data_IF_817798346087
#
_entry.id   IF_817798346087
#
_cell.length_a   1.000
_cell.length_b   1.000
_cell.length_c   1.000
_cell.angle_alpha   90.00
_cell.angle_beta   90.00
_cell.angle_gamma   90.00
#
_symmetry.space_group_name_H-M   'P 1'
#
loop_
_entity.id
_entity.type
_entity.pdbx_description
1 polymer ?
#
# COMPACT_ATOMS: atom_id res chain seq x y z
N UNK A 1 -15.93 30.73 12.95
CA UNK A 1 -16.81 30.02 13.83
C UNK A 1 -18.24 30.74 13.98
N UNK A 2 -18.33 30.93 15.19
CA UNK A 2 -19.42 31.75 15.67
C UNK A 2 -20.54 32.94 15.01
N UNK A 3 -19.59 33.59 13.99
CA UNK A 3 -20.62 34.62 12.96
C UNK A 3 -21.17 33.70 12.15
N UNK A 4 -20.53 32.66 11.49
CA UNK A 4 -21.00 31.47 10.33
C UNK A 4 -22.20 30.61 10.55
N UNK A 5 -22.17 30.43 12.59
CA UNK A 5 -23.39 29.86 12.64
C UNK A 5 -24.44 30.68 12.91
N UNK A 6 -24.23 31.76 13.67
CA UNK A 6 -25.76 33.04 13.57
C UNK A 6 -26.04 33.20 12.13
N UNK A 7 -25.17 33.18 11.24
CA UNK A 7 -25.73 33.87 9.97
C UNK A 7 -26.28 32.64 9.17
N UNK A 8 -26.08 31.55 9.40
CA UNK A 8 -26.87 30.09 9.04
C UNK A 8 -28.33 29.93 9.62
N UNK A 9 -28.28 30.31 11.02
CA UNK A 9 -29.71 30.49 11.65
C UNK A 9 -30.13 31.53 11.55
N UNK A 10 -29.88 32.85 11.32
CA UNK A 10 -30.64 34.44 10.51
C UNK A 10 -31.47 33.37 9.86
N UNK A 11 -30.52 33.26 8.46
CA UNK A 11 -31.20 32.68 7.10
C UNK A 11 -32.13 31.52 7.29
N UNK A 12 -31.89 30.70 8.09
CA UNK A 12 -32.93 29.58 8.48
C UNK A 12 -34.23 30.23 8.62
N UNK A 13 -34.11 30.94 9.54
CA UNK A 13 -35.54 31.58 9.81
C UNK A 13 -36.12 32.35 9.15
N UNK A 14 -35.03 32.57 8.07
CA UNK A 14 -35.91 33.51 6.82
C UNK A 14 -36.58 32.93 5.96
N UNK A 15 -35.77 31.59 6.05
CA UNK A 15 -36.37 30.89 4.95
C UNK A 15 -35.45 30.44 3.70
N UNK A 16 -34.22 31.51 3.79
CA UNK A 16 -33.34 31.47 2.96
C UNK A 16 -32.20 30.31 3.18
N UNK A 17 -32.90 28.98 2.32
CA UNK A 17 -32.01 27.87 3.10
C UNK A 17 -30.89 27.89 1.93
N UNK A 18 -30.59 28.73 0.58
CA UNK A 18 -29.04 27.95 -0.15
C UNK A 18 -28.13 29.52 0.99
N UNK A 19 -28.80 30.47 1.36
CA UNK A 19 -27.52 31.32 2.46
C UNK A 19 -27.46 30.77 3.54
N UNK A 20 -28.29 29.57 4.03
CA UNK A 20 -27.92 28.98 5.25
C UNK A 20 -27.04 27.74 4.84
N UNK A 21 -27.16 27.13 4.09
CA UNK A 21 -26.59 26.09 3.85
C UNK A 21 -25.27 26.87 3.49
N UNK A 22 -24.40 27.65 2.90
CA UNK A 22 -23.66 28.19 2.28
C UNK A 22 -23.03 28.44 4.02
N UNK A 23 -23.25 28.96 4.84
CA UNK A 23 -22.97 29.56 6.23
C UNK A 23 -22.72 28.31 6.95
N UNK A 24 -23.49 27.31 6.81
CA UNK A 24 -23.64 26.39 7.85
C UNK A 24 -22.40 25.10 7.23
N UNK A 25 -21.96 24.61 5.45
CA UNK A 25 -21.47 24.60 4.93
C UNK A 25 -19.54 25.02 5.24
N UNK A 26 -18.99 26.39 5.36
CA UNK A 26 -18.50 26.98 5.34
C UNK A 26 -18.05 26.80 7.10
N UNK A 27 -19.26 26.64 7.85
CA UNK A 27 -18.84 26.91 9.34
C UNK A 27 -18.66 25.26 9.58
N UNK A 28 -19.13 24.62 8.93
CA UNK A 28 -18.63 22.49 9.08
C UNK A 28 -17.26 22.24 8.53
N UNK A 29 -16.86 23.19 7.77
CA UNK A 29 -15.63 23.01 6.94
C UNK A 29 -14.36 23.55 8.17
N UNK A 30 -14.52 24.46 9.26
CA UNK A 30 -14.09 24.67 10.10
C UNK A 30 -13.69 23.48 11.18
N UNK A 31 -14.96 23.30 11.29
CA UNK A 31 -15.19 22.15 12.34
C UNK A 31 -15.92 20.82 11.80
N UNK A 32 -15.60 19.98 11.23
CA UNK A 32 -16.29 19.04 10.75
C UNK A 32 -16.31 17.92 11.96
N UNK A 33 -16.17 18.08 12.58
CA UNK A 33 -16.89 17.08 13.88
C UNK A 33 -18.07 18.21 14.78
N UNK A 34 -18.50 19.05 14.61
CA UNK A 34 -19.06 19.40 15.37
C UNK A 34 -20.49 19.26 14.83
N UNK A 35 -21.38 18.30 16.23
CA UNK A 35 -22.45 17.62 15.43
C UNK A 35 -23.97 18.46 15.41
N UNK A 36 -24.15 19.45 16.16
CA UNK A 36 -25.08 20.60 15.67
C UNK A 36 -25.06 21.54 14.69
N UNK A 37 -23.38 21.66 14.04
CA UNK A 37 -23.46 22.55 12.52
C UNK A 37 -24.12 21.32 11.32
N UNK A 38 -23.65 19.88 11.59
CA UNK A 38 -23.94 19.14 10.87
C UNK A 38 -25.04 18.76 10.83
N UNK A 39 -26.04 19.06 11.84
CA UNK A 39 -27.70 18.79 12.14
C UNK A 39 -28.71 20.21 11.27
N UNK A 40 -27.66 21.25 11.34
CA UNK A 40 -28.25 22.68 10.65
C UNK A 40 -27.77 22.14 9.02
N UNK A 41 -26.68 21.88 8.75
CA UNK A 41 -26.40 21.92 7.37
C UNK A 41 -27.22 20.87 6.95
N UNK A 42 -27.51 19.63 7.33
CA UNK A 42 -28.33 18.39 6.99
C UNK A 42 -29.82 18.97 7.03
N UNK A 43 -30.16 19.52 7.48
CA UNK A 43 -31.64 20.02 7.73
C UNK A 43 -31.95 21.49 6.08
N UNK A 44 -30.46 22.34 6.04
CA UNK A 44 -30.76 23.13 4.67
C UNK A 44 -30.85 22.60 3.65
N UNK A 45 -30.09 21.49 2.90
CA UNK A 45 -29.76 20.51 2.37
C UNK A 45 -31.29 20.19 2.06
N UNK A 46 -31.89 19.29 3.09
CA UNK A 46 -33.11 18.75 2.64
C UNK A 46 -34.28 19.56 2.51
N UNK A 47 -34.21 20.70 2.79
CA UNK A 47 -34.71 21.77 2.10
C UNK A 47 -34.93 22.46 0.96
N UNK A 48 -33.58 21.88 0.31
CA UNK A 48 -33.21 22.47 -1.00
C UNK A 48 -33.43 21.08 -2.01
N UNK A 49 -33.95 19.73 -1.35
CA UNK A 49 -33.87 18.38 -2.14
C UNK A 49 -32.61 17.79 -1.77
N UNK A 50 -31.50 18.17 -1.59
CA UNK A 50 -30.28 17.76 -1.53
C UNK A 50 -30.03 16.18 -0.49
N UNK A 51 -30.86 16.05 -1.11
CA UNK A 51 -31.42 14.29 -0.01
C UNK A 51 -29.81 13.65 0.45
N UNK A 52 -29.30 13.11 -0.39
CA UNK A 52 -28.14 12.40 -0.63
C UNK A 52 -26.77 13.22 0.42
N UNK A 53 -26.36 14.82 0.10
CA UNK A 53 -26.17 15.50 1.26
C UNK A 53 -26.83 15.59 2.87
N UNK A 54 -28.21 15.68 2.40
CA UNK A 54 -28.67 16.15 3.55
C UNK A 54 -28.40 14.35 4.66
N UNK A 55 -28.75 13.64 3.42
CA UNK A 55 -28.73 11.83 4.72
C UNK A 55 -27.56 12.20 5.39
N UNK A 56 -26.30 12.10 4.30
CA UNK A 56 -24.99 12.18 5.06
C UNK A 56 -24.71 12.99 6.25
N UNK A 57 -25.07 14.38 6.53
CA UNK A 57 -25.16 15.47 7.59
C UNK A 57 -25.85 15.06 8.45
N UNK A 58 -26.96 14.42 8.48
CA UNK A 58 -28.33 14.00 9.37
C UNK A 58 -27.58 12.91 9.91
N UNK A 59 -27.64 12.07 8.77
CA UNK A 59 -26.31 10.74 9.94
C UNK A 59 -25.42 10.54 11.07
N UNK A 60 -24.83 11.49 10.62
CA UNK A 60 -23.55 12.22 11.32
C UNK A 60 -24.14 12.63 12.58
N UNK A 61 -25.06 13.61 12.67
CA UNK A 61 -25.38 14.39 13.98
C UNK A 61 -26.15 13.03 14.71
N UNK A 62 -26.73 12.02 14.31
CA UNK A 62 -27.29 10.94 14.95
C UNK A 62 -26.19 9.90 15.80
N UNK A 63 -25.40 9.90 15.00
CA UNK A 63 -24.16 8.99 15.00
C UNK A 63 -23.19 9.65 16.46
N UNK A 64 -22.74 10.87 16.20
CA UNK A 64 -21.90 11.70 17.10
C UNK A 64 -22.87 12.64 17.99
N UNK A 65 -23.55 12.83 18.20
CA UNK A 65 -24.90 13.49 18.92
C UNK A 65 -24.44 13.13 20.43
N UNK A 66 -23.77 14.10 21.73
CA UNK A 66 -23.55 13.53 22.80
C UNK A 66 -24.79 13.29 23.53
N UNK A 67 -24.72 12.71 24.47
CA UNK A 67 -25.57 12.23 25.66
C UNK A 67 -27.00 13.44 26.10
N UNK A 68 -26.17 14.77 26.14
CA UNK A 68 -27.53 15.86 26.66
C UNK A 68 -27.88 16.34 25.59
N UNK A 69 -28.10 16.20 24.22
CA UNK A 69 -28.90 15.97 22.98
C UNK A 69 -30.24 14.89 23.82
N UNK A 70 -31.36 16.44 23.44
CA UNK A 70 -33.01 15.61 23.58
C UNK A 70 -33.15 14.31 22.82
N UNK A 71 -33.88 13.79 23.33
CA UNK A 71 -34.97 12.69 22.97
C UNK A 71 -35.41 12.80 21.73
N UNK A 72 -36.38 14.19 21.69
CA UNK A 72 -36.93 14.78 20.68
C UNK A 72 -36.14 15.66 19.65
N UNK A 73 -35.16 16.30 20.37
CA UNK A 73 -34.03 16.91 18.80
C UNK A 73 -33.55 15.86 18.07
N UNK A 74 -33.47 14.33 19.01
CA UNK A 74 -32.84 13.15 18.25
C UNK A 74 -34.38 12.65 16.54
N UNK A 75 -35.41 12.51 17.40
CA UNK A 75 -36.63 12.50 16.90
C UNK A 75 -36.79 13.10 15.60
N UNK A 76 -36.96 14.37 15.54
CA UNK A 76 -36.71 15.78 14.47
C UNK A 76 -35.82 15.40 13.79
N UNK A 77 -34.65 15.10 13.86
CA UNK A 77 -33.19 14.64 13.06
C UNK A 77 -33.47 13.22 12.32
N UNK A 78 -34.13 12.63 13.29
CA UNK A 78 -34.06 11.10 12.66
C UNK A 78 -35.72 10.93 11.34
N UNK A 79 -36.52 11.93 11.86
CA UNK A 79 -37.79 11.52 10.73
C UNK A 79 -37.39 12.93 9.39
N UNK A 80 -36.43 13.19 9.41
CA UNK A 80 -36.05 14.09 8.22
C UNK A 80 -34.52 12.80 7.31
N UNK A 81 -34.38 12.02 8.24
CA UNK A 81 -33.10 11.58 7.42
C UNK A 81 -34.09 10.73 7.03
N UNK A 82 -35.09 9.83 7.60
CA UNK A 82 -36.14 8.96 7.47
C UNK A 82 -36.52 9.39 5.72
N UNK A 83 -37.40 10.51 5.69
CA UNK A 83 -37.55 10.97 4.43
C UNK A 83 -36.29 11.69 3.25
N UNK A 84 -35.44 12.00 4.01
CA UNK A 84 -34.29 11.98 2.91
C UNK A 84 -34.08 10.29 2.32
N UNK A 85 -33.83 9.44 3.62
CA UNK A 85 -33.59 7.98 2.84
C UNK A 85 -34.64 7.53 1.61
N UNK A 86 -35.74 7.84 1.80
CA UNK A 86 -36.83 7.52 0.27
C UNK A 86 -36.13 7.92 -1.16
N UNK A 87 -35.21 9.11 -0.77
CA UNK A 87 -35.17 10.04 -1.87
C UNK A 87 -33.62 9.37 -2.53
N UNK A 88 -32.97 8.58 -1.70
CA UNK A 88 -31.42 8.43 -2.03
C UNK A 88 -31.06 6.46 -1.93
N UNK A 89 -29.83 6.28 -2.53
CA UNK A 89 -29.82 4.83 -2.42
C UNK A 89 -28.55 4.83 -1.14
N UNK A 90 -29.13 4.04 -0.49
CA UNK A 90 -28.36 3.43 1.05
C UNK A 90 -26.94 2.04 0.92
N UNK A 91 -25.81 2.32 0.87
CA UNK A 91 -25.16 1.45 0.12
C UNK A 91 -23.95 1.25 2.16
N UNK A 92 -25.01 -0.33 2.27
CA UNK A 92 -23.48 -0.89 3.60
C UNK A 92 -22.85 -1.68 2.90
N UNK A 93 -21.15 -1.16 2.69
CA UNK A 93 -20.15 -1.88 2.70
C UNK A 93 -19.10 -2.43 3.40
N UNK A 94 -19.35 -3.22 3.23
CA UNK A 94 -18.48 -4.20 4.15
C UNK A 94 -16.96 -4.87 3.17
N UNK A 95 -16.19 -5.00 3.84
CA UNK A 95 -14.89 -5.29 3.25
C UNK A 95 -13.94 -6.75 4.32
N UNK A 96 -13.75 -7.42 3.73
CA UNK A 96 -13.03 -8.43 4.39
C UNK A 96 -12.27 -8.69 5.63
N UNK A 97 -11.40 -7.18 5.33
CA UNK A 97 -9.88 -6.55 5.64
C UNK A 97 -10.51 -5.43 6.33
N UNK A 98 -10.08 -4.70 7.33
CA UNK A 98 -9.95 -3.24 7.89
C UNK A 98 -8.59 -2.58 7.20
N UNK A 99 -8.92 -1.54 7.08
CA UNK A 99 -7.79 -0.09 6.33
C UNK A 99 -7.65 -0.32 5.45
N UNK A 100 -8.73 -0.78 4.20
CA UNK A 100 -8.46 -0.92 3.20
C UNK A 100 -9.72 0.28 2.77
N UNK A 101 -8.36 1.27 1.83
CA UNK A 101 -9.72 2.47 1.05
C UNK A 101 -10.94 2.20 0.19
N UNK A 102 -11.79 2.85 0.55
CA UNK A 102 -13.28 2.50 -0.09
C UNK A 102 -13.06 3.27 -0.96
N UNK A 103 -13.78 3.30 -1.89
CA UNK A 103 -13.73 4.42 -2.91
C UNK A 103 -15.22 4.15 -3.41
N UNK A 104 -16.30 5.04 -4.19
CA UNK A 104 -17.68 5.19 -4.53
C UNK A 104 -17.50 6.45 -5.81
N UNK A 105 -17.58 5.99 -6.45
CA UNK A 105 -18.01 6.40 -8.06
C UNK A 105 -15.81 6.96 -8.78
N UNK A 106 -15.02 6.49 -7.85
CA UNK A 106 -13.66 6.93 -8.08
C UNK A 106 -13.41 7.92 -6.78
N UNK A 107 -14.33 8.21 -5.74
CA UNK A 107 -14.14 9.29 -4.77
C UNK A 107 -14.15 9.01 -3.41
N UNK A 108 -13.11 8.84 -2.75
CA UNK A 108 -12.33 8.27 -1.52
C UNK A 108 -13.72 8.62 -0.60
N UNK A 109 -14.24 7.52 0.16
CA UNK A 109 -15.52 7.74 1.14
C UNK A 109 -14.76 7.42 2.71
N UNK A 110 -13.80 6.76 2.66
CA UNK A 110 -13.24 6.27 3.85
C UNK A 110 -12.51 4.99 3.64
N UNK A 111 -12.04 4.24 5.40
CA UNK A 111 -11.60 3.29 5.36
C UNK A 111 -12.05 2.07 5.80
N UNK A 112 -11.93 0.84 5.51
CA UNK A 112 -13.07 -0.28 6.25
C UNK A 112 -12.28 -0.44 7.79
N UNK A 113 -13.16 -0.81 8.29
CA UNK A 113 -14.90 -0.40 8.44
C UNK A 113 -15.21 0.64 8.25
N UNK A 114 -16.31 1.14 7.38
CA UNK A 114 -16.78 2.30 7.84
C UNK A 114 -17.77 2.64 8.84
N UNK A 115 -17.21 3.31 9.17
CA UNK A 115 -18.41 4.12 10.80
C UNK A 115 -20.16 3.96 10.30
N UNK A 116 -20.53 4.14 8.89
CA UNK A 116 -22.09 4.26 8.35
C UNK A 116 -21.89 3.76 7.34
N UNK A 117 -23.22 3.94 6.98
CA UNK A 117 -23.62 3.32 5.45
C UNK A 117 -23.35 4.65 4.37
N UNK A 118 -23.10 4.16 3.28
CA UNK A 118 -22.76 5.17 2.24
C UNK A 118 -24.40 5.79 1.44
N UNK A 119 -24.47 6.85 1.36
CA UNK A 119 -25.55 7.99 0.35
C UNK A 119 -25.43 8.15 -1.05
N UNK A 120 -26.48 7.69 -1.54
CA UNK A 120 -25.92 7.96 -2.93
C UNK A 120 -27.14 8.43 -4.03
N UNK A 121 -26.50 8.75 -5.22
CA UNK A 121 -28.27 9.17 -5.99
C UNK A 121 -28.03 8.16 -6.37
N UNK A 122 -29.87 8.15 -6.87
CA UNK A 122 -30.18 7.12 -7.33
C UNK A 122 -29.65 6.62 -8.74
N UNK A 123 -29.45 5.68 -9.32
CA UNK A 123 -28.39 5.14 -9.92
C UNK A 123 -27.78 3.96 -10.19
N UNK A 124 -27.03 3.84 -11.26
CA UNK A 124 -25.62 3.10 -11.31
C UNK A 124 -24.21 3.92 -10.35
N UNK A 125 -23.65 3.06 -9.65
CA UNK A 125 -22.58 3.49 -8.67
C UNK A 125 -21.65 2.00 -8.72
N UNK A 126 -20.21 2.80 -9.09
CA UNK A 126 -18.96 1.68 -8.77
C UNK A 126 -18.88 2.18 -7.45
N UNK A 127 -18.32 1.13 -7.12
CA UNK A 127 -17.85 1.01 -5.72
C UNK A 127 -16.34 0.24 -5.50
N UNK A 128 -15.11 0.37 -4.97
CA UNK A 128 -13.99 -0.13 -5.14
C UNK A 128 -13.31 -0.55 -3.23
N UNK A 129 -13.02 -1.62 -3.27
CA UNK A 129 -11.64 -1.05 -2.30
C UNK A 129 -10.22 -1.68 -2.62
N UNK A 130 -9.29 -0.55 -2.00
CA UNK A 130 -8.03 -0.53 -2.72
C UNK A 130 -6.87 -0.81 -1.44
N UNK A 131 -6.15 -1.88 -1.92
CA UNK A 131 -4.95 -1.33 -0.53
C UNK A 131 -3.97 -2.32 -1.10
N UNK A 132 -2.42 -1.34 -0.65
CA UNK A 132 -1.15 -2.61 -0.99
C UNK A 132 -1.06 -3.48 -1.11
N UNK A 133 -0.35 -4.76 -1.93
CA UNK A 133 -0.26 -6.09 -1.90
C UNK A 133 -1.73 -6.81 -1.82
N UNK A 134 -2.67 -6.23 -2.51
CA UNK A 134 -4.44 -6.81 -2.64
C UNK A 134 -4.71 -6.54 -3.96
N UNK A 135 -5.56 -7.56 -4.49
CA UNK A 135 -5.93 -6.97 -5.82
C UNK A 135 -7.12 -5.95 -5.50
N UNK A 136 -7.59 -5.58 -6.01
CA UNK A 136 -8.56 -4.23 -6.03
C UNK A 136 -10.19 -5.44 -6.17
N UNK A 137 -10.77 -5.12 -5.30
CA UNK A 137 -12.21 -5.64 -5.72
C UNK A 137 -13.17 -4.54 -5.88
N UNK A 138 -13.93 -4.77 -7.11
CA UNK A 138 -14.80 -3.71 -7.75
C UNK A 138 -15.71 -4.40 -7.94
N UNK A 139 -16.82 -3.53 -7.26
CA UNK A 139 -18.45 -3.93 -7.92
C UNK A 139 -19.33 -3.05 -8.27
N UNK A 140 -20.02 -3.28 -9.10
CA UNK A 140 -21.09 -2.13 -9.29
C UNK A 140 -22.54 -2.61 -8.83
N UNK A 141 -23.16 -1.18 -8.17
CA UNK A 141 -24.49 -1.78 -7.37
C UNK A 141 -25.27 -0.73 -8.28
N UNK A 142 -26.85 -1.23 -8.61
CA UNK A 142 -27.40 -0.05 -9.18
C UNK A 142 -28.61 0.36 -8.04
N UNK A 143 -28.21 1.59 -7.14
CA UNK A 143 -28.64 1.74 -6.24
C UNK A 143 -30.05 2.31 -6.50
N UNK A 144 -31.44 2.27 -6.02
CA UNK A 144 -32.50 2.61 -5.89
C UNK A 144 -32.93 3.61 -5.15
N UNK A 145 -33.49 4.29 -5.18
CA UNK A 145 -34.15 5.60 -4.16
C UNK A 145 -35.37 4.68 -3.32
N UNK A 146 -34.53 5.12 -2.05
CA UNK A 146 -35.36 4.19 -0.76
C UNK A 146 -34.66 2.89 -0.32
N UNK A 147 -33.73 2.18 -1.61
CA UNK A 147 -33.35 0.98 -1.30
C UNK A 147 -31.97 0.99 -0.69
N UNK A 148 -31.83 -0.19 0.63
CA UNK A 148 -30.70 -0.47 1.01
C UNK A 148 -30.24 -1.77 0.68
N UNK A 149 -28.73 -1.32 0.06
CA UNK A 149 -27.82 -2.49 -0.26
C UNK A 149 -26.77 -2.63 0.47
N UNK A 150 -26.68 -3.96 0.98
CA UNK A 150 -25.14 -4.88 1.60
C UNK A 150 -24.28 -5.10 0.27
N UNK A 151 -23.18 -4.49 0.35
CA UNK A 151 -22.27 -4.92 -0.54
C UNK A 151 -20.84 -5.47 -0.10
N UNK A 152 -20.84 -6.66 0.07
CA UNK A 152 -19.12 -7.35 0.31
C UNK A 152 -18.54 -7.47 -0.77
N UNK A 153 -17.27 -6.90 -0.36
CA UNK A 153 -15.94 -6.78 -0.88
C UNK A 153 -14.80 -7.64 -0.29
N UNK A 154 -14.46 -8.43 -1.15
CA UNK A 154 -14.00 -9.33 -1.31
C UNK A 154 -12.75 -9.18 -1.92
N UNK A 155 -11.64 -8.59 -0.83
CA UNK A 155 -10.00 -8.71 -1.35
C UNK A 155 -9.54 -9.83 -1.18
N UNK A 156 -8.50 -10.11 -1.80
CA UNK A 156 -7.52 -11.30 -2.01
C UNK A 156 -6.01 -10.66 -2.12
N UNK A 157 -5.23 -11.22 -1.48
CA UNK A 157 -3.47 -10.77 -1.40
C UNK A 157 -3.33 -11.36 -2.95
N UNK A 158 -2.39 -10.43 -3.62
CA UNK A 158 -1.98 -10.05 -5.32
C UNK A 158 -0.99 -11.54 -4.71
N UNK A 159 -0.78 -12.00 -6.01
CA UNK A 159 0.02 -13.57 -5.97
C UNK A 159 1.17 -12.83 -5.89
N UNK A 160 2.31 -13.38 -5.54
CA UNK A 160 3.90 -13.13 -5.66
C UNK A 160 4.30 -13.41 -7.48
N UNK A 161 4.83 -12.41 -7.94
CA UNK A 161 5.14 -12.26 -9.86
C UNK A 161 5.52 -13.63 -9.97
N UNK A 162 4.83 -14.10 -10.51
CA UNK A 162 5.10 -15.82 -10.95
C UNK A 162 6.00 -15.73 -12.41
N UNK A 163 7.40 -16.18 -11.81
CA UNK A 163 8.82 -16.00 -12.29
C UNK A 163 8.33 -17.50 -13.32
N UNK A 164 7.90 -16.60 -15.06
CA UNK A 164 7.69 -17.41 -15.81
C UNK A 164 8.68 -18.97 -15.83
N UNK A 165 7.73 -19.86 -15.73
CA UNK A 165 8.42 -21.38 -15.39
C UNK A 165 9.17 -21.38 -17.34
N UNK A 166 10.42 -21.67 -17.08
CA UNK A 166 11.07 -21.60 -18.85
C UNK A 166 11.38 -22.73 -18.81
N UNK A 167 9.94 -23.76 -18.95
CA UNK A 167 9.81 -25.02 -19.62
C UNK A 167 11.06 -24.89 -21.02
N UNK A 168 12.40 -25.20 -20.04
CA UNK A 168 13.68 -25.52 -21.10
C UNK A 168 13.55 -26.95 -21.70
N UNK A 169 12.77 -26.70 -23.03
CA UNK A 169 12.40 -27.97 -23.42
C UNK A 169 13.89 -28.65 -24.14
N UNK A 170 15.00 -28.64 -23.08
CA UNK A 170 16.25 -29.70 -23.20
C UNK A 170 15.67 -30.47 -23.96
N UNK A 171 16.43 -30.90 -25.74
CA UNK A 171 16.39 -32.03 -26.22
C UNK A 171 17.72 -32.46 -25.32
N UNK A 172 18.35 -33.82 -25.33
CA UNK A 172 19.20 -34.12 -24.58
C UNK A 172 20.80 -34.46 -25.20
N UNK A 173 20.51 -34.40 -26.65
CA UNK A 173 21.52 -33.75 -27.82
C UNK A 173 22.15 -32.38 -27.51
N UNK A 174 21.87 -31.75 -27.40
CA UNK A 174 22.39 -29.93 -26.63
C UNK A 174 23.23 -29.97 -25.52
N UNK A 175 23.66 -31.11 -25.02
CA UNK A 175 25.15 -31.41 -24.31
C UNK A 175 26.38 -31.84 -24.79
N UNK A 176 26.29 -32.27 -26.44
CA UNK A 176 27.35 -32.43 -26.55
C UNK A 176 28.53 -31.71 -27.25
N UNK A 177 27.93 -30.43 -26.95
CA UNK A 177 29.23 -29.12 -27.62
C UNK A 177 29.68 -28.34 -26.62
N UNK A 178 28.99 -27.93 -25.25
CA UNK A 178 29.67 -27.05 -24.37
C UNK A 178 30.29 -27.47 -23.30
N UNK A 179 31.17 -28.75 -23.58
CA UNK A 179 32.56 -29.08 -22.74
C UNK A 179 33.92 -28.37 -22.88
N UNK A 180 33.54 -27.40 -23.89
CA UNK A 180 34.75 -26.53 -24.04
C UNK A 180 34.68 -25.13 -23.52
N UNK A 181 33.67 -24.51 -22.71
CA UNK A 181 33.85 -22.97 -22.22
C UNK A 181 33.16 -23.04 -20.91
N UNK A 182 33.31 -24.04 -20.32
CA UNK A 182 32.24 -23.69 -18.79
C UNK A 182 33.36 -24.24 -17.32
N UNK A 183 34.37 -23.84 -17.39
CA UNK A 183 35.04 -23.91 -16.12
C UNK A 183 35.21 -22.79 -15.63
N UNK A 184 35.13 -21.45 -15.67
CA UNK A 184 35.11 -19.86 -14.86
C UNK A 184 34.17 -19.51 -14.63
N UNK A 185 32.69 -19.81 -14.95
CA UNK A 185 31.32 -18.94 -14.82
C UNK A 185 30.89 -19.70 -13.41
N UNK A 186 30.68 -20.96 -13.52
CA UNK A 186 29.55 -21.47 -13.03
C UNK A 186 29.58 -21.78 -11.29
N UNK A 187 30.66 -22.13 -10.69
CA UNK A 187 30.95 -22.10 -9.42
C UNK A 187 31.07 -20.93 -8.16
N UNK A 188 30.55 -19.35 -8.69
CA UNK A 188 29.82 -18.38 -8.03
C UNK A 188 29.19 -17.80 -7.91
N UNK A 189 28.17 -18.32 -9.58
CA UNK A 189 26.84 -17.39 -9.05
C UNK A 189 25.98 -18.81 -8.11
N UNK A 190 26.49 -20.05 -8.68
CA UNK A 190 25.41 -21.02 -7.23
C UNK A 190 25.83 -21.08 -6.16
N UNK A 191 27.23 -20.54 -5.77
CA UNK A 191 27.69 -20.22 -4.35
C UNK A 191 26.77 -18.67 -3.58
N UNK A 192 27.06 -17.47 -4.93
CA UNK A 192 26.21 -16.32 -4.40
C UNK A 192 24.53 -16.60 -4.30
N UNK A 193 23.82 -17.46 -5.02
CA UNK A 193 22.74 -17.55 -4.93
C UNK A 193 22.04 -18.30 -3.78
N UNK A 194 22.80 -19.58 -3.57
CA UNK A 194 22.62 -20.50 -2.24
C UNK A 194 23.14 -19.87 -0.85
N UNK A 195 23.89 -18.86 -0.70
CA UNK A 195 24.71 -18.64 0.54
C UNK A 195 23.38 -16.89 0.53
N UNK A 196 22.80 -16.46 -0.47
CA UNK A 196 21.81 -15.72 -0.45
C UNK A 196 20.30 -15.99 0.15
N UNK A 197 20.12 -17.39 -0.11
CA UNK A 197 18.72 -17.77 0.35
C UNK A 197 19.35 -18.43 1.56
N UNK A 198 19.88 -18.61 2.44
CA UNK A 198 19.99 -19.42 3.76
C UNK A 198 19.92 -17.85 4.84
N UNK A 199 20.31 -16.98 4.33
CA UNK A 199 20.14 -16.34 5.17
C UNK A 199 18.98 -14.81 5.04
N UNK A 200 17.54 -14.82 4.32
CA UNK A 200 16.79 -14.55 4.32
C UNK A 200 15.59 -15.16 4.86
N UNK A 201 15.54 -16.59 5.20
CA UNK A 201 14.63 -16.97 5.22
C UNK A 201 14.91 -17.32 6.90
N UNK A 202 16.17 -16.89 7.34
CA UNK A 202 16.49 -16.45 8.90
C UNK A 202 15.93 -15.03 9.29
N UNK A 203 15.97 -14.21 8.57
CA UNK A 203 14.95 -12.99 8.87
C UNK A 203 13.66 -12.66 8.95
N UNK A 204 12.75 -13.92 8.59
CA UNK A 204 11.66 -13.52 8.30
C UNK A 204 11.01 -14.14 9.73
N UNK A 205 12.28 -15.37 10.87
CA UNK A 205 11.79 -16.01 11.90
C UNK A 205 12.25 -15.19 13.13
N UNK A 206 12.58 -14.19 12.85
CA UNK A 206 13.22 -13.43 14.16
C UNK A 206 12.47 -12.05 14.15
N UNK A 207 11.56 -11.87 13.52
CA UNK A 207 10.74 -10.31 13.71
C UNK A 207 9.68 -10.35 14.93
N UNK A 208 9.74 -11.44 15.64
CA UNK A 208 8.75 -11.04 16.73
C UNK A 208 9.40 -11.72 17.79
N UNK A 209 10.58 -11.31 18.49
CA UNK A 209 11.31 -10.44 19.48
C UNK A 209 11.95 -9.23 19.71
N UNK A 210 11.23 -8.38 19.81
CA UNK A 210 11.83 -7.01 20.40
C UNK A 210 10.94 -6.19 19.96
N UNK A 211 9.15 -5.75 20.36
CA UNK A 211 8.63 -4.51 20.72
C UNK A 211 7.68 -5.17 21.53
N UNK A 212 8.08 -4.90 22.95
CA UNK A 212 7.33 -5.19 24.41
C UNK A 212 7.78 -3.43 24.52
N UNK A 213 6.20 -2.64 24.40
CA UNK A 213 6.01 -1.23 24.50
C UNK A 213 6.65 -1.42 26.33
N UNK A 214 7.50 -0.02 26.45
CA UNK A 214 7.85 0.71 27.73
C UNK A 214 7.68 2.43 27.33
N UNK A 215 6.40 2.81 27.93
CA UNK A 215 6.05 4.45 27.72
C UNK A 215 7.63 5.12 28.31
N UNK A 216 8.49 5.20 27.57
CA UNK A 216 9.08 6.30 27.60
C UNK A 216 10.25 6.63 26.70
N UNK A 217 10.67 7.39 25.69
CA UNK A 217 11.38 8.10 24.97
C UNK A 217 12.74 6.88 24.37
N UNK A 218 12.80 6.31 23.10
CA UNK A 218 13.65 5.40 22.37
C UNK A 218 15.22 6.17 23.10
N UNK A 219 15.72 5.27 23.83
CA UNK A 219 17.22 5.55 24.30
C UNK A 219 18.11 4.43 24.30
N UNK A 220 17.98 3.77 22.83
CA UNK A 220 18.59 1.88 22.79
C UNK A 220 20.14 1.78 22.91
N UNK A 221 20.75 2.39 22.51
CA UNK A 221 22.03 2.15 22.83
C UNK A 221 22.68 3.70 22.74
N UNK A 222 23.59 3.66 24.58
CA UNK A 222 23.99 4.79 25.16
C UNK A 222 24.82 4.07 26.34
N UNK A 223 25.64 4.95 26.56
CA UNK A 223 26.89 4.51 27.72
C UNK A 223 25.67 4.68 29.06
N UNK A 224 25.70 3.47 29.89
CA UNK A 224 24.58 3.92 30.84
C UNK A 224 22.93 3.52 30.81
N UNK A 225 22.90 2.52 29.52
CA UNK A 225 21.41 1.75 29.29
C UNK A 225 21.68 0.50 30.43
N UNK A 226 20.26 -0.04 30.39
CA UNK A 226 20.51 -1.25 31.46
C UNK A 226 19.85 -2.60 30.12
N UNK A 227 20.42 -2.53 28.58
CA UNK A 227 20.32 -3.23 27.91
C UNK A 227 21.62 -3.96 27.81
N UNK A 228 21.74 -5.07 27.44
CA UNK A 228 23.12 -5.72 27.27
C UNK A 228 24.46 -5.67 26.22
N UNK A 229 25.33 -5.11 26.37
CA UNK A 229 25.96 -4.08 25.11
C UNK A 229 26.36 -5.46 24.05
N UNK A 230 26.43 -6.54 24.31
CA UNK A 230 26.16 -8.01 23.25
C UNK A 230 24.72 -7.67 22.56
N UNK A 231 23.74 -7.21 23.28
CA UNK A 231 22.28 -6.82 22.66
C UNK A 231 22.01 -5.84 21.21
N UNK A 232 22.95 -4.70 21.46
CA UNK A 232 23.23 -3.39 21.04
C UNK A 232 24.11 -3.63 19.64
N UNK A 233 25.60 -4.53 19.99
CA UNK A 233 26.30 -4.74 19.10
C UNK A 233 25.84 -5.70 18.14
N UNK A 234 24.59 -6.35 18.59
CA UNK A 234 24.11 -7.25 17.24
C UNK A 234 23.46 -6.34 16.16
N UNK A 235 23.00 -5.29 17.29
CA UNK A 235 21.92 -4.42 16.65
C UNK A 235 22.50 -3.62 15.29
N UNK A 236 23.45 -3.24 15.91
CA UNK A 236 24.42 -2.32 14.86
C UNK A 236 24.74 -2.99 13.98
N UNK A 237 25.51 -4.23 14.18
CA UNK A 237 26.14 -4.93 12.93
C UNK A 237 24.80 -5.44 11.81
N UNK A 238 23.83 -5.80 12.66
CA UNK A 238 21.77 -5.70 11.47
C UNK A 238 21.92 -4.63 10.67
N UNK A 239 22.14 -3.52 11.11
CA UNK A 239 21.88 -2.12 10.72
C UNK A 239 23.22 -2.00 9.48
N UNK A 240 24.41 -2.11 9.88
CA UNK A 240 25.31 -2.40 8.98
C UNK A 240 25.36 -2.69 7.45
N UNK A 241 24.55 -4.00 8.25
CA UNK A 241 24.73 -5.64 6.78
C UNK A 241 23.49 -4.47 5.88
N UNK A 242 22.60 -3.67 6.27
CA UNK A 242 21.94 -3.45 5.43
C UNK A 242 22.26 -2.35 4.34
N UNK A 243 22.85 -1.49 4.65
CA UNK A 243 23.51 -0.59 3.94
C UNK A 243 24.31 -1.21 2.67
N UNK A 244 24.97 -2.37 2.87
CA UNK A 244 25.61 -3.12 1.83
C UNK A 244 24.79 -3.83 1.00
N UNK A 245 23.70 -4.42 1.28
CA UNK A 245 22.82 -5.07 0.66
C UNK A 245 22.13 -4.42 -0.84
N UNK A 246 21.69 -3.22 0.02
CA UNK A 246 21.19 -2.35 -1.19
C UNK A 246 21.93 -1.55 -2.19
N UNK A 247 23.60 -1.57 -2.21
CA UNK A 247 25.00 -0.67 -2.81
C UNK A 247 25.07 -1.86 -3.61
N UNK A 248 24.95 -3.75 -3.29
CA UNK A 248 25.41 -4.75 -3.73
C UNK A 248 23.76 -4.74 -4.86
N UNK A 249 23.06 -4.29 -4.49
CA UNK A 249 21.74 -4.58 -5.49
C UNK A 249 21.76 -3.85 -6.45
N UNK A 250 22.35 -2.49 -6.18
CA UNK A 250 22.47 -1.55 -8.19
C UNK A 250 23.66 -2.28 -8.78
N UNK A 251 24.29 -2.38 -8.34
CA UNK A 251 25.78 -2.68 -8.56
C UNK A 251 25.51 -4.34 -9.70
N UNK A 252 24.76 -5.02 -9.06
CA UNK A 252 24.10 -5.81 -9.58
C UNK A 252 23.74 -6.43 -11.04
N UNK A 253 23.14 -5.50 -11.00
CA UNK A 253 22.44 -4.92 -12.08
C UNK A 253 23.42 -4.51 -13.51
N UNK A 254 23.97 -3.66 -13.05
CA UNK A 254 25.39 -3.07 -14.21
C UNK A 254 26.17 -4.39 -14.50
N UNK A 255 26.22 -5.13 -14.04
CA UNK A 255 27.58 -6.29 -13.94
C UNK A 255 26.72 -7.29 -15.01
N UNK A 256 25.74 -7.39 -14.65
CA UNK A 256 24.91 -8.71 -15.47
C UNK A 256 24.27 -8.31 -16.63
N UNK A 257 24.19 -6.81 -16.82
CA UNK A 257 23.62 -6.31 -18.27
C UNK A 257 24.25 -6.45 -19.24
N UNK A 258 25.26 -5.58 -19.09
CA UNK A 258 26.67 -5.26 -20.08
C UNK A 258 27.65 -6.50 -20.31
N UNK A 259 27.79 -7.58 -18.79
CA UNK A 259 28.55 -8.54 -19.41
C UNK A 259 28.00 -9.54 -20.42
N UNK A 260 26.74 -10.19 -20.46
CA UNK A 260 25.64 -10.91 -21.27
C UNK A 260 25.83 -9.86 -22.86
N UNK A 261 25.67 -9.19 -22.73
CA UNK A 261 25.51 -8.45 -24.06
C UNK A 261 26.75 -8.66 -24.50
N UNK A 262 27.65 -8.13 -23.90
CA UNK A 262 29.51 -7.66 -25.01
C UNK A 262 29.77 -9.22 -25.18
N UNK A 263 29.75 -10.42 -24.40
CA UNK A 263 29.71 -11.70 -24.86
C UNK A 263 29.18 -12.22 -25.68
N UNK A 264 27.86 -11.91 -25.76
CA UNK A 264 27.29 -12.42 -27.36
C UNK A 264 27.39 -11.41 -28.51
N UNK A 265 28.36 -10.38 -28.57
CA UNK A 265 28.58 -9.27 -29.49
C UNK A 265 29.98 -9.99 -29.65
N UNK A 266 30.68 -10.26 -28.72
CA UNK A 266 32.24 -10.80 -29.21
C UNK A 266 32.36 -12.00 -29.79
N UNK A 267 30.72 -13.17 -29.29
CA UNK A 267 31.03 -14.21 -29.74
C UNK A 267 30.30 -13.87 -31.09
N UNK A 268 29.32 -13.27 -31.81
CA UNK A 268 28.64 -12.66 -33.16
C UNK A 268 29.92 -12.72 -34.14
N UNK A 269 30.73 -11.51 -33.48
CA UNK A 269 31.69 -10.75 -34.43
C UNK A 269 33.01 -11.16 -34.40
N UNK A 270 33.45 -12.19 -34.16
CA UNK A 270 34.84 -12.85 -33.67
C UNK A 270 34.94 -13.15 -35.50
N UNK A 271 35.97 -13.02 -36.49
CA UNK A 271 36.49 -13.10 -36.95
C UNK A 271 37.27 -14.76 -37.08
N UNK A 272 36.99 -15.64 -37.96
CA UNK A 272 37.62 -16.93 -37.95
C UNK A 272 39.00 -16.73 -38.30
N UNK A 273 40.09 -16.58 -37.53
CA UNK A 273 41.58 -16.66 -38.30
C UNK A 273 41.73 -17.84 -37.21
N UNK A 274 42.75 -18.62 -38.68
CA UNK A 274 43.55 -20.10 -38.32
C UNK A 274 44.19 -20.56 -37.18
N UNK A 275 44.11 -21.35 -36.51
CA UNK A 275 44.73 -22.19 -35.34
C UNK A 275 46.29 -21.71 -35.61
N UNK A 276 46.73 -21.18 -34.16
CA UNK A 276 47.63 -20.75 -34.05
C UNK A 276 47.85 -21.72 -32.32
N UNK A 277 48.52 -22.52 -31.72
CA UNK A 277 48.83 -23.31 -30.35
C UNK A 277 49.45 -21.26 -30.01
N UNK A 278 49.03 -20.96 -28.85
CA UNK A 278 49.29 -19.93 -28.19
C UNK A 278 49.17 -19.72 -26.46
N UNK A 279 50.35 -20.37 -26.27
CA UNK A 279 50.31 -20.04 -24.37
C UNK A 279 49.60 -18.69 -23.99
N UNK A 280 48.70 -19.43 -23.30
CA UNK A 280 47.91 -18.33 -22.93
C UNK A 280 47.64 -17.99 -21.59
N UNK A 281 47.91 -17.32 -20.93
CA UNK A 281 48.50 -16.30 -19.51
C UNK A 281 47.52 -15.69 -19.07
N UNK A 282 46.27 -15.74 -18.09
CA UNK A 282 45.22 -14.98 -18.07
C UNK A 282 45.00 -14.64 -16.61
N UNK A 283 45.12 -13.82 -15.65
CA UNK A 283 45.08 -12.82 -14.62
C UNK A 283 43.47 -12.31 -14.43
N UNK A 284 42.89 -12.42 -13.51
CA UNK A 284 42.00 -12.13 -13.09
C UNK A 284 42.00 -12.07 -11.25
N UNK A 285 41.11 -10.59 -10.97
CA UNK A 285 41.41 -10.09 -9.95
C UNK A 285 39.53 -11.18 -8.88
N UNK A 286 40.42 -11.72 -7.92
CA UNK A 286 39.46 -11.92 -7.25
C UNK A 286 39.54 -10.66 -5.94
N UNK A 287 38.15 -10.86 -5.20
CA UNK A 287 37.53 -10.02 -4.17
C UNK A 287 36.51 -10.25 -3.49
N UNK A 288 36.74 -10.40 -1.53
CA UNK A 288 35.84 -10.74 -1.14
C UNK A 288 36.12 -9.16 -0.11
N UNK A 289 34.59 -9.15 0.95
CA UNK A 289 33.85 -7.43 1.77
C UNK A 289 35.22 -6.89 2.50
N UNK A 290 36.77 -7.97 2.56
CA UNK A 290 37.42 -7.53 3.20
C UNK A 290 39.06 -7.84 3.13
N UNK A 291 38.98 -8.87 1.65
CA UNK A 291 40.17 -9.65 1.20
C UNK A 291 40.15 -8.95 -0.18
N UNK A 292 41.39 -8.88 -0.88
CA UNK A 292 41.68 -8.68 -2.63
C UNK A 292 42.91 -9.64 -2.96
N UNK A 293 42.89 -10.60 -3.67
CA UNK A 293 44.24 -10.89 -4.55
C UNK A 293 43.95 -11.12 -6.02
N UNK A 294 44.46 -11.56 -6.97
CA UNK A 294 44.82 -11.87 -7.91
C UNK A 294 45.37 -13.50 -8.07
N UNK A 295 44.46 -14.01 -9.23
CA UNK A 295 44.73 -15.39 -9.55
C UNK A 295 44.94 -15.30 -11.01
N UNK A 296 46.31 -16.36 -11.13
CA UNK A 296 46.71 -16.40 -12.91
C UNK A 296 46.45 -17.88 -13.04
N UNK A 297 46.08 -17.60 -14.14
CA UNK A 297 45.66 -19.05 -14.96
C UNK A 297 46.14 -19.38 -16.17
N UNK A 298 47.48 -20.15 -16.28
CA UNK A 298 48.19 -20.32 -17.66
C UNK A 298 47.97 -21.78 -18.05
N UNK A 299 47.98 -21.66 -19.47
CA UNK A 299 48.81 -23.10 -20.34
C UNK A 299 50.24 -22.78 -20.46
N UNK A 300 51.05 -23.63 -19.98
CA UNK A 300 52.35 -23.55 -19.39
C UNK A 300 52.78 -24.85 -20.88
#
# INVERSE_FOLDING_TARGET
MTALYNQGIEAAQTGDWPKARAAFAEAFSLEPRHYQIAANLGRAEFMMGKYRDAAEHLSFFLRTAPPSVTPQDKARVQEMLDKALTRVGSLTVSVNMAGADVLVSGEMVGQSPLEGPIFVEPGRVSIEARRQGYTPAKTTVEAAAGASHKVPLEMTPEAPPQIPETKTNWKPWAVGISAGVAVVGAATGIGFWLGAKSQVDRYEEQKNIAVNRTTEGIQVCRPGSTLNQSECDAMEDARSKRSTYQTVANIGYVVGGVGAAAAVAMFVFWPAQGKKDSKALVVFPVGAAHQGGLSVLGRF
#
